data_IF_692182104424
#
_entry.id   IF_692182104424
#
_cell.length_a   1.000
_cell.length_b   1.000
_cell.length_c   1.000
_cell.angle_alpha   90.00
_cell.angle_beta   90.00
_cell.angle_gamma   90.00
#
_symmetry.space_group_name_H-M   'P 1'
#
loop_
_entity.id
_entity.type
_entity.pdbx_description
1 polymer ?
#
# COMPACT_ATOMS: atom_id res chain seq x y z
N UNK A 1 -40.30 31.27 -21.31
CA UNK A 1 -40.44 29.73 -20.86
C UNK A 1 -38.64 28.79 -21.22
N UNK A 2 -38.16 29.82 -21.85
CA UNK A 2 -37.13 29.40 -22.23
C UNK A 2 -35.07 29.37 -21.61
N UNK A 3 -35.22 30.24 -20.11
CA UNK A 3 -33.74 30.26 -19.34
C UNK A 3 -34.07 29.22 -18.36
N UNK A 4 -35.35 28.62 -18.14
CA UNK A 4 -35.26 27.35 -17.02
C UNK A 4 -34.57 26.02 -18.04
N UNK A 5 -34.87 25.48 -19.20
CA UNK A 5 -34.35 25.23 -19.85
C UNK A 5 -33.08 24.29 -20.21
N UNK A 6 -32.27 25.89 -20.09
CA UNK A 6 -30.84 26.05 -20.17
C UNK A 6 -30.02 25.63 -19.58
N UNK A 7 -30.65 26.21 -18.27
CA UNK A 7 -30.10 25.62 -16.62
C UNK A 7 -30.10 24.53 -16.80
N UNK A 8 -31.26 23.31 -16.92
CA UNK A 8 -31.22 22.21 -16.78
C UNK A 8 -29.79 21.30 -17.69
N UNK A 9 -30.02 21.72 -18.45
CA UNK A 9 -28.65 21.17 -19.69
C UNK A 9 -27.67 21.47 -19.33
N UNK A 10 -27.10 22.63 -18.95
CA UNK A 10 -26.00 22.86 -18.53
C UNK A 10 -25.30 21.93 -17.07
N UNK A 11 -26.63 22.38 -16.02
CA UNK A 11 -26.39 21.14 -14.79
C UNK A 11 -25.96 19.56 -14.97
N UNK A 12 -26.75 19.02 -15.85
CA UNK A 12 -26.70 18.04 -16.58
C UNK A 12 -25.29 17.35 -17.45
N UNK A 13 -24.94 18.38 -18.19
CA UNK A 13 -23.20 18.51 -18.84
C UNK A 13 -22.32 18.62 -17.86
N UNK A 14 -22.33 19.84 -16.85
CA UNK A 14 -21.68 19.61 -16.08
C UNK A 14 -21.48 18.42 -14.77
N UNK A 15 -22.55 18.11 -14.83
CA UNK A 15 -22.03 16.40 -13.84
C UNK A 15 -21.96 15.72 -14.73
N UNK A 16 -21.81 15.64 -15.96
CA UNK A 16 -21.13 14.40 -16.95
C UNK A 16 -19.91 14.61 -17.09
N UNK A 17 -19.85 16.13 -16.90
CA UNK A 17 -18.14 16.34 -17.05
C UNK A 17 -17.03 15.81 -15.38
N UNK A 18 -18.16 16.32 -14.85
CA UNK A 18 -17.00 15.91 -12.90
C UNK A 18 -16.95 14.43 -13.22
N UNK A 19 -17.86 13.63 -13.92
CA UNK A 19 -18.19 11.97 -13.64
C UNK A 19 -17.00 11.12 -14.26
N UNK A 20 -16.66 11.91 -15.63
CA UNK A 20 -15.35 11.76 -16.30
C UNK A 20 -14.28 11.99 -15.75
N UNK A 21 -13.64 13.33 -15.03
CA UNK A 21 -12.90 13.67 -14.36
C UNK A 21 -12.44 12.46 -13.03
N UNK A 22 -13.23 11.63 -12.81
CA UNK A 22 -13.30 10.56 -11.76
C UNK A 22 -12.31 9.47 -12.02
N UNK A 23 -11.89 9.55 -13.25
CA UNK A 23 -10.94 8.21 -13.78
C UNK A 23 -9.53 8.71 -13.67
N UNK A 24 -9.20 10.21 -13.14
CA UNK A 24 -7.80 10.31 -13.72
C UNK A 24 -6.91 9.31 -12.75
N UNK A 25 -5.87 8.47 -13.74
CA UNK A 25 -4.85 7.99 -13.03
C UNK A 25 -3.81 9.00 -11.78
N UNK A 26 -3.43 8.46 -10.63
CA UNK A 26 -2.50 9.13 -9.66
C UNK A 26 -1.63 9.56 -10.29
N UNK A 27 -1.18 10.99 -9.84
CA UNK A 27 0.14 11.54 -10.37
C UNK A 27 1.41 10.75 -10.30
N UNK A 28 1.65 10.19 -9.52
CA UNK A 28 3.18 9.25 -9.90
C UNK A 28 3.26 7.92 -10.59
N UNK A 29 1.66 7.74 -10.73
CA UNK A 29 1.52 6.39 -11.57
C UNK A 29 1.81 6.98 -13.27
N UNK A 30 1.18 8.24 -13.03
CA UNK A 30 1.55 9.01 -14.69
C UNK A 30 2.86 9.20 -14.79
N UNK A 31 3.55 9.67 -14.08
CA UNK A 31 4.66 10.12 -14.13
C UNK A 31 5.62 8.95 -14.12
N UNK A 32 5.51 7.54 -13.56
CA UNK A 32 6.34 6.45 -13.73
C UNK A 32 6.26 6.07 -15.51
N UNK A 33 4.85 6.18 -15.28
CA UNK A 33 4.38 5.59 -16.95
C UNK A 33 5.31 6.46 -18.20
N UNK A 34 5.22 7.77 -17.50
CA UNK A 34 6.08 9.21 -19.70
C UNK A 34 7.15 8.76 -19.00
N UNK A 35 8.02 8.24 -17.45
CA UNK A 35 9.43 8.34 -17.21
C UNK A 35 9.60 6.94 -17.87
N UNK A 36 8.75 5.95 -18.08
CA UNK A 36 9.77 4.49 -18.03
C UNK A 36 10.79 3.89 -17.55
N UNK A 37 11.05 4.01 -16.38
CA UNK A 37 12.66 3.70 -15.74
C UNK A 37 12.81 2.70 -16.77
N UNK A 38 13.84 2.92 -16.85
CA UNK A 38 14.94 1.66 -17.64
C UNK A 38 15.45 0.66 -17.12
N UNK A 39 15.80 1.07 -15.71
CA UNK A 39 15.78 -0.24 -14.80
C UNK A 39 15.01 -0.66 -13.89
N UNK A 40 13.60 -0.54 -14.38
CA UNK A 40 12.41 -1.42 -13.42
C UNK A 40 12.11 -2.43 -14.81
N UNK A 41 12.07 -3.65 -14.48
CA UNK A 41 11.31 -4.93 -15.43
C UNK A 41 9.69 -4.51 -15.06
N UNK A 42 9.34 -4.74 -16.05
CA UNK A 42 8.13 -4.91 -16.70
C UNK A 42 7.01 -5.18 -15.30
N UNK A 43 7.28 -6.85 -15.13
CA UNK A 43 6.65 -6.96 -14.22
C UNK A 43 7.90 -7.65 -12.75
N UNK A 44 7.52 -7.87 -11.58
CA UNK A 44 8.04 -8.24 -10.57
C UNK A 44 7.15 -8.78 -9.60
N UNK A 45 7.33 -10.32 -9.07
CA UNK A 45 6.77 -11.02 -7.97
C UNK A 45 7.38 -11.61 -6.94
N UNK A 46 7.52 -11.59 -5.72
CA UNK A 46 7.98 -12.58 -4.45
C UNK A 46 7.17 -13.23 -4.06
N UNK A 47 7.04 -14.30 -4.87
CA UNK A 47 6.34 -15.34 -4.68
C UNK A 47 6.62 -16.12 -3.61
N UNK A 48 8.02 -16.38 -3.23
CA UNK A 48 8.59 -16.79 -1.91
C UNK A 48 8.15 -16.17 -0.31
N UNK A 49 7.69 -15.25 -0.53
CA UNK A 49 7.05 -14.24 0.47
C UNK A 49 5.68 -15.26 1.27
N UNK A 50 6.19 -15.21 2.52
CA UNK A 50 4.84 -16.00 3.32
C UNK A 50 3.65 -15.41 3.25
N UNK A 51 2.32 -16.27 3.21
CA UNK A 51 1.45 -15.35 3.90
C UNK A 51 1.01 -15.40 5.37
N UNK A 52 -0.08 -14.60 5.74
CA UNK A 52 -0.14 -14.87 7.15
C UNK A 52 -1.21 -14.02 7.04
N UNK A 53 -2.67 -14.82 7.31
CA UNK A 53 -4.15 -14.64 7.19
C UNK A 53 -4.30 -13.67 8.68
N UNK A 54 -4.33 -12.38 8.31
CA UNK A 54 -4.86 -11.40 9.44
C UNK A 54 -6.18 -11.54 10.85
N UNK A 55 -5.85 -11.54 11.71
CA UNK A 55 -6.72 -11.60 12.55
C UNK A 55 -7.42 -9.93 12.88
N UNK A 56 -8.91 -9.63 13.50
CA UNK A 56 -8.98 -8.20 13.67
C UNK A 56 -8.33 -7.25 14.09
N UNK A 57 -8.08 -6.05 13.73
CA UNK A 57 -6.62 -5.38 14.66
C UNK A 57 -5.08 -5.67 14.10
N UNK A 58 -5.24 -6.82 13.94
CA UNK A 58 -3.39 -7.34 14.12
C UNK A 58 -3.10 -7.12 12.59
N UNK A 59 -3.34 -6.22 11.75
CA UNK A 59 -2.68 -6.05 10.37
C UNK A 59 -1.09 -5.73 10.59
N UNK A 60 -0.50 -5.31 11.53
CA UNK A 60 0.70 -4.85 12.11
C UNK A 60 1.40 -5.88 12.09
N UNK A 61 0.98 -6.84 13.33
CA UNK A 61 1.73 -8.16 13.45
C UNK A 61 1.66 -9.20 12.54
N UNK A 62 1.03 -9.30 11.23
CA UNK A 62 0.78 -10.19 10.01
C UNK A 62 1.63 -9.49 9.47
N UNK A 63 1.50 -7.96 8.70
CA UNK A 63 2.70 -7.47 7.70
C UNK A 63 4.33 -7.48 8.42
N UNK A 64 4.56 -7.44 9.19
CA UNK A 64 5.87 -7.51 10.34
C UNK A 64 6.05 -9.28 9.86
N UNK A 65 5.47 -10.39 10.22
CA UNK A 65 5.98 -11.44 9.92
C UNK A 65 5.94 -11.77 9.10
N UNK A 66 5.15 -11.42 7.75
CA UNK A 66 5.60 -11.69 6.75
C UNK A 66 6.88 -11.31 5.71
N UNK A 67 7.21 -9.72 6.58
CA UNK A 67 8.52 -9.05 5.52
C UNK A 67 9.84 -9.87 6.56
N UNK A 68 9.65 -10.40 7.81
CA UNK A 68 10.71 -11.15 8.29
C UNK A 68 10.71 -12.60 8.11
N UNK A 69 9.45 -13.39 7.82
CA UNK A 69 9.79 -14.78 7.21
C UNK A 69 10.37 -14.16 5.71
N UNK A 70 9.92 -13.73 4.42
CA UNK A 70 10.57 -13.29 3.53
C UNK A 70 11.95 -12.91 3.87
N UNK A 71 13.06 -12.50 4.73
CA UNK A 71 14.04 -12.29 5.04
C UNK A 71 14.75 -14.08 5.74
N UNK A 72 14.18 -14.53 6.25
CA UNK A 72 14.43 -16.06 6.73
C UNK A 72 14.27 -15.95 8.02
N UNK A 73 13.82 -15.15 8.58
CA UNK A 73 13.43 -15.29 9.92
C UNK A 73 12.16 -15.81 10.63
N UNK A 74 11.85 -17.36 10.95
CA UNK A 74 11.14 -17.82 11.09
C UNK A 74 10.37 -17.17 12.42
N UNK A 75 9.09 -16.46 12.42
CA UNK A 75 8.26 -15.86 13.23
C UNK A 75 6.81 -16.15 12.18
N UNK A 76 6.22 -15.94 13.65
CA UNK A 76 4.21 -16.07 13.02
C UNK A 76 3.90 -14.54 14.27
N UNK A 77 3.48 -14.32 13.42
CA UNK A 77 2.01 -13.03 13.84
C UNK A 77 1.90 -12.87 15.75
N UNK A 78 1.67 -14.09 16.03
CA UNK A 78 1.47 -13.71 17.73
C UNK A 78 2.40 -14.00 18.07
N UNK A 79 4.15 -13.93 17.93
CA UNK A 79 4.82 -13.75 18.76
C UNK A 79 5.15 -12.31 18.56
N UNK A 80 4.58 -11.50 17.72
CA UNK A 80 4.81 -10.12 17.63
C UNK A 80 3.80 -9.01 18.11
N UNK A 81 2.55 -9.68 18.72
CA UNK A 81 1.64 -8.87 19.07
C UNK A 81 1.89 -8.07 20.12
N UNK A 82 2.61 -8.61 21.10
CA UNK A 82 2.82 -7.64 22.60
C UNK A 82 3.62 -6.90 22.26
N UNK A 83 4.77 -7.00 20.65
CA UNK A 83 5.61 -5.83 20.36
C UNK A 83 5.35 -4.84 19.38
N UNK A 84 4.10 -4.82 18.93
CA UNK A 84 4.06 -4.01 17.75
C UNK A 84 2.28 -3.53 18.11
N UNK A 85 1.32 -4.63 18.70
CA UNK A 85 0.07 -3.99 18.91
C UNK A 85 -0.35 -3.08 20.07
N UNK A 86 -0.47 -2.37 19.79
CA UNK A 86 -1.42 -1.14 20.93
C UNK A 86 -2.77 -1.17 21.08
N UNK A 87 -3.43 -1.61 22.23
CA UNK A 87 -4.64 -2.09 22.37
C UNK A 87 -5.46 -1.25 22.54
N UNK A 88 -5.38 0.26 22.99
CA UNK A 88 -5.59 1.46 22.93
C UNK A 88 -5.47 2.10 21.54
N UNK A 89 -4.99 1.96 20.69
CA UNK A 89 -5.52 2.26 19.51
C UNK A 89 -6.35 1.37 18.27
N UNK A 90 -6.52 -0.11 19.16
CA UNK A 90 -6.58 -1.14 18.23
C UNK A 90 -6.07 -1.74 17.02
N UNK A 91 -4.79 -1.31 16.98
CA UNK A 91 -3.78 -1.14 15.50
C UNK A 91 -2.45 -1.34 16.12
N UNK A 92 -1.52 -1.03 15.15
CA UNK A 92 0.38 -0.75 15.82
C UNK A 92 0.35 0.45 15.00
N UNK A 93 1.91 1.17 15.63
CA UNK A 93 2.31 2.24 14.98
C UNK A 93 3.68 1.70 14.08
N UNK A 94 3.98 2.21 13.14
CA UNK A 94 5.32 2.48 12.36
C UNK A 94 6.57 2.05 13.03
N UNK A 95 6.58 3.23 14.13
CA UNK A 95 7.89 2.84 15.15
C UNK A 95 7.83 1.75 16.02
N UNK A 96 6.89 1.18 16.04
CA UNK A 96 6.87 -0.43 16.89
C UNK A 96 7.19 -1.61 16.14
N UNK A 97 7.09 -1.03 14.76
CA UNK A 97 7.25 -1.96 13.54
C UNK A 97 8.65 -2.00 13.24
N UNK A 98 8.45 -0.62 13.11
CA UNK A 98 10.12 -0.49 12.51
C UNK A 98 11.44 -1.13 13.89
N UNK A 99 11.15 -0.52 14.92
CA UNK A 99 11.60 -0.78 16.07
C UNK A 99 11.61 -2.42 16.38
N UNK A 100 10.80 -3.09 16.49
CA UNK A 100 10.78 -4.65 16.12
C UNK A 100 11.43 -5.15 15.21
N UNK A 101 11.06 -5.15 13.98
CA UNK A 101 12.15 -5.40 12.93
C UNK A 101 13.67 -5.35 12.95
N UNK A 102 14.30 -4.56 13.78
CA UNK A 102 15.30 -4.24 14.03
C UNK A 102 15.95 -4.97 15.25
N UNK A 103 15.14 -5.45 16.49
CA UNK A 103 15.02 -6.64 17.64
C UNK A 103 15.20 -7.77 17.06
N UNK A 104 15.17 -7.84 15.56
CA UNK A 104 14.85 -8.79 15.09
C UNK A 104 16.26 -9.23 13.79
N UNK A 105 16.75 -7.90 13.84
CA UNK A 105 18.18 -8.13 13.12
C UNK A 105 18.36 -7.43 11.39
N UNK A 106 17.18 -6.82 11.63
CA UNK A 106 16.86 -6.46 10.03
C UNK A 106 17.28 -4.95 9.98
N UNK A 107 17.57 -4.38 8.71
CA UNK A 107 17.82 -2.70 8.74
C UNK A 107 16.44 -2.16 8.71
N UNK A 108 15.81 -1.59 9.12
CA UNK A 108 14.33 -0.52 8.84
C UNK A 108 14.83 0.70 8.53
N UNK A 109 14.08 1.04 7.60
CA UNK A 109 14.40 2.79 7.68
C UNK A 109 12.91 2.89 6.37
N UNK A 110 12.38 3.99 6.61
CA UNK A 110 11.92 4.83 6.08
C UNK A 110 12.17 5.04 4.57
N UNK A 111 10.90 4.54 3.44
CA UNK A 111 11.85 4.85 1.91
C UNK A 111 10.92 6.11 1.96
N UNK A 112 11.42 6.72 0.78
CA UNK A 112 10.97 8.25 0.38
C UNK A 112 9.37 7.93 -0.03
N UNK A 113 8.57 8.95 -0.24
CA UNK A 113 7.30 8.54 -0.23
C UNK A 113 6.93 8.53 -2.22
N UNK A 114 7.27 7.44 -2.72
CA UNK A 114 8.08 7.19 -4.27
C UNK A 114 7.28 6.22 -4.71
N UNK A 115 6.34 5.99 -5.50
CA UNK A 115 5.98 4.98 -6.51
C UNK A 115 7.53 4.49 -6.78
N UNK A 116 8.00 4.70 -7.61
CA UNK A 116 9.50 4.60 -8.13
C UNK A 116 10.61 3.66 -7.47
N UNK A 117 10.44 4.30 -6.33
CA UNK A 117 11.17 3.35 -5.08
C UNK A 117 10.92 2.15 -4.42
N UNK A 118 9.41 2.34 -4.35
CA UNK A 118 8.86 0.85 -3.48
C UNK A 118 9.12 -0.28 -5.23
N UNK A 119 8.83 0.26 -6.49
CA UNK A 119 8.78 -0.96 -7.15
C UNK A 119 10.61 -1.21 -7.25
N UNK A 120 11.47 0.00 -7.42
CA UNK A 120 12.52 -0.74 -7.12
C UNK A 120 12.96 -1.79 -6.34
N UNK A 121 12.42 -1.69 -4.98
CA UNK A 121 12.75 -2.44 -3.60
C UNK A 121 12.37 -3.57 -4.21
N UNK A 122 11.30 -3.71 -4.78
CA UNK A 122 10.44 -5.18 -5.08
C UNK A 122 11.03 -5.79 -6.29
N UNK A 123 11.52 -5.14 -7.01
CA UNK A 123 12.52 -4.94 -8.51
C UNK A 123 13.91 -5.97 -7.59
N UNK A 124 14.59 -5.31 -6.08
CA UNK A 124 15.52 -6.23 -6.21
C UNK A 124 15.19 -7.01 -4.99
N UNK A 125 14.32 -7.52 -5.11
CA UNK A 125 13.53 -8.93 -3.83
C UNK A 125 13.05 -8.28 -2.68
N UNK A 126 12.85 -7.31 -2.28
CA UNK A 126 12.95 -6.90 -0.75
C UNK A 126 11.13 -6.62 -0.71
N UNK A 127 10.31 -7.15 -0.20
CA UNK A 127 8.99 -7.07 0.23
C UNK A 127 8.99 -5.39 0.72
N UNK A 128 8.03 -4.26 0.40
CA UNK A 128 7.50 -3.41 1.17
C UNK A 128 6.85 -3.08 2.44
N UNK A 129 7.27 -3.56 3.38
CA UNK A 129 6.35 -2.55 4.21
C UNK A 129 5.38 -1.90 4.25
N UNK A 130 4.12 -1.20 3.68
CA UNK A 130 3.12 -0.11 3.76
C UNK A 130 2.11 0.38 4.77
N UNK A 131 2.26 1.61 5.38
CA UNK A 131 1.39 2.01 6.01
C UNK A 131 0.21 2.81 5.12
N UNK A 132 -1.28 2.33 4.89
CA UNK A 132 -1.67 3.08 3.67
C UNK A 132 -3.48 3.55 4.39
N UNK A 133 -3.87 5.00 4.36
CA UNK A 133 -5.13 5.04 4.59
C UNK A 133 -6.11 4.71 3.89
N UNK A 134 -6.86 3.48 3.75
CA UNK A 134 -7.95 2.83 3.37
C UNK A 134 -9.17 3.57 3.45
N UNK A 135 -9.48 4.65 4.38
CA UNK A 135 -10.81 5.39 4.10
C UNK A 135 -10.27 7.14 3.08
N UNK A 136 -11.17 8.11 3.71
CA UNK A 136 -10.99 9.37 3.15
C UNK A 136 -9.67 10.55 4.34
N UNK A 137 -9.38 11.51 3.65
CA UNK A 137 -8.63 12.03 4.24
C UNK A 137 -9.25 13.03 5.51
N UNK A 138 -10.60 12.77 5.80
CA UNK A 138 -11.52 13.63 7.07
C UNK A 138 -11.68 11.89 8.60
N UNK A 139 -11.94 11.15 7.61
CA UNK A 139 -12.44 9.53 7.79
C UNK A 139 -11.29 8.69 7.97
N UNK A 140 -9.95 8.70 8.29
CA UNK A 140 -9.02 7.43 8.19
C UNK A 140 -8.98 6.36 8.85
N UNK A 141 -9.15 5.79 7.59
CA UNK A 141 -9.08 3.71 7.74
C UNK A 141 -7.06 3.36 7.70
N UNK A 142 -6.07 3.46 8.57
CA UNK A 142 -5.27 3.40 8.92
C UNK A 142 -4.70 1.69 8.47
N UNK A 143 -4.16 1.03 7.70
CA UNK A 143 -3.84 -0.24 7.32
C UNK A 143 -2.25 -0.03 6.99
N UNK A 144 -1.83 -1.69 7.62
CA UNK A 144 -0.52 -2.54 7.51
C UNK A 144 -0.53 -3.62 6.06
N UNK A 145 -0.28 -3.23 5.27
CA UNK A 145 -0.02 -4.07 4.15
C UNK A 145 1.48 -4.29 3.58
N UNK A 146 1.70 -5.29 3.29
CA UNK A 146 3.13 -5.59 1.86
C UNK A 146 3.32 -5.74 0.63
N UNK A 147 3.71 -4.98 0.11
CA UNK A 147 3.37 -5.19 -1.32
C UNK A 147 5.05 -6.51 -1.57
N UNK A 148 4.47 -7.21 -2.64
CA UNK A 148 5.25 -8.56 -2.98
C UNK A 148 5.22 -8.16 -4.34
N UNK A 149 4.64 -7.57 -5.24
CA UNK A 149 4.57 -7.64 -6.88
C UNK A 149 4.27 -6.14 -7.56
N UNK A 150 4.69 -6.24 -8.72
CA UNK A 150 3.71 -5.28 -9.47
C UNK A 150 3.63 -5.21 -10.65
N UNK A 151 2.87 -5.25 -11.70
CA UNK A 151 2.78 -5.17 -13.54
C UNK A 151 2.78 -4.30 -13.86
N UNK A 152 3.54 -3.19 -14.83
CA UNK A 152 3.42 -2.38 -15.41
C UNK A 152 2.56 -2.26 -16.61
N UNK A 153 2.30 -3.55 -16.85
CA UNK A 153 1.24 -3.72 -17.90
C UNK A 153 0.25 -3.40 -17.49
N UNK A 154 0.02 -4.37 -16.77
CA UNK A 154 -1.56 -4.38 -16.06
C UNK A 154 -1.87 -2.68 -14.77
N UNK A 155 -0.88 -2.02 -15.18
CA UNK A 155 -1.08 -1.17 -14.12
C UNK A 155 -1.23 -1.74 -12.47
N UNK A 156 -1.07 -2.56 -12.04
CA UNK A 156 -1.39 -3.35 -10.98
C UNK A 156 -0.38 -3.47 -9.67
N UNK A 157 -0.21 -3.21 -8.81
CA UNK A 157 0.70 -3.65 -7.10
C UNK A 157 -0.35 -4.79 -6.84
N UNK A 158 0.67 -6.10 -6.57
CA UNK A 158 0.21 -7.02 -5.56
C UNK A 158 0.45 -6.94 -4.42
N UNK A 159 -0.26 -6.76 -3.32
CA UNK A 159 -0.31 -6.68 -1.77
C UNK A 159 -0.84 -7.82 -1.38
N UNK A 160 -0.39 -8.11 -0.55
CA UNK A 160 -0.46 -9.23 1.31
C UNK A 160 -1.30 -8.44 1.84
N UNK A 161 -3.05 -8.45 2.10
CA UNK A 161 -3.60 -8.03 3.00
C UNK A 161 -4.65 -8.58 3.16
N UNK A 162 -4.65 -9.28 4.08
CA UNK A 162 -5.96 -10.38 4.29
C UNK A 162 -6.39 -9.38 5.67
N UNK A 163 -7.07 -8.68 5.36
CA UNK A 163 -8.39 -8.02 5.98
C UNK A 163 -9.79 -8.08 5.55
#
# INVERSE_FOLDING_TARGET
MTLVSNTRRLAGVVLVCTLLAACASPPQTRQLLATSPAELPATAELTATPFFPQQRYQCGPAALATVLGAHGRAVIPEQLVDAVYVPALQGSLPEEISATARRYGMLAYPLQASLADLLSEIAHGNPVLVFQNLGTGWLPKWHFAVVIGYDLQDHACQSESGC
#
